data_IF_078565702311
#
_entry.id   IF_078565702311
#
_cell.length_a   1.000
_cell.length_b   1.000
_cell.length_c   1.000
_cell.angle_alpha   90.00
_cell.angle_beta   90.00
_cell.angle_gamma   90.00
#
_symmetry.space_group_name_H-M   'P 1'
#
loop_
_entity.id
_entity.type
_entity.pdbx_description
1 polymer ?
#
# COMPACT_ATOMS: atom_id res chain seq x y z
N UNK A 1 -1.08 15.40 -29.38
CA UNK A 1 -2.51 15.49 -28.00
C UNK A 1 -2.12 16.25 -26.97
N UNK A 2 -3.37 16.24 -26.49
CA UNK A 2 -3.33 17.27 -25.29
C UNK A 2 -2.80 16.66 -24.10
N UNK A 3 -1.89 17.85 -23.17
CA UNK A 3 -1.11 17.59 -22.19
C UNK A 3 -1.52 16.45 -21.25
N UNK A 4 -3.08 16.05 -21.00
CA UNK A 4 -3.60 15.17 -20.12
C UNK A 4 -3.34 14.24 -20.89
N UNK A 5 -3.95 14.56 -21.76
CA UNK A 5 -3.44 12.69 -22.87
C UNK A 5 -2.24 12.21 -22.53
N UNK A 6 -1.56 12.75 -23.18
CA UNK A 6 -0.31 12.72 -23.05
C UNK A 6 0.47 11.57 -21.57
N UNK A 7 0.34 12.91 -20.40
CA UNK A 7 0.33 12.31 -19.21
C UNK A 7 -0.02 10.54 -18.73
N UNK A 8 -1.67 10.39 -19.04
CA UNK A 8 -2.08 9.62 -18.47
C UNK A 8 -1.88 8.54 -19.76
N UNK A 9 -1.48 8.36 -20.60
CA UNK A 9 -1.34 7.18 -21.79
C UNK A 9 0.37 7.27 -21.93
N UNK A 10 1.02 8.05 -21.48
CA UNK A 10 2.38 7.85 -21.75
C UNK A 10 3.12 8.07 -20.54
N UNK A 11 3.08 8.99 -19.65
CA UNK A 11 3.99 8.93 -18.52
C UNK A 11 3.97 8.04 -17.19
N UNK A 12 2.34 8.32 -17.05
CA UNK A 12 1.44 7.49 -15.53
C UNK A 12 2.05 6.27 -15.78
N UNK A 13 1.75 5.55 -16.86
CA UNK A 13 1.92 4.01 -17.30
C UNK A 13 3.22 3.52 -16.97
N UNK A 14 4.10 4.45 -17.36
CA UNK A 14 5.87 4.52 -16.90
C UNK A 14 5.94 5.20 -15.85
N UNK A 15 5.33 5.51 -15.65
CA UNK A 15 5.80 6.01 -13.65
C UNK A 15 5.30 5.06 -12.95
N UNK A 16 3.67 3.98 -12.99
CA UNK A 16 3.12 3.44 -12.52
C UNK A 16 3.53 2.55 -11.25
N UNK A 17 4.77 1.99 -11.82
CA UNK A 17 5.01 0.70 -10.89
C UNK A 17 5.95 1.47 -9.84
N UNK A 18 6.65 2.71 -9.86
CA UNK A 18 7.43 3.54 -8.80
C UNK A 18 6.25 3.94 -8.18
N UNK A 19 4.76 4.33 -8.63
CA UNK A 19 4.06 5.54 -7.71
C UNK A 19 3.26 4.01 -6.85
N UNK A 20 2.83 3.08 -7.14
CA UNK A 20 2.74 1.35 -6.65
C UNK A 20 4.11 1.34 -5.30
N UNK A 21 4.82 1.36 -5.83
CA UNK A 21 6.17 1.04 -4.60
C UNK A 21 6.09 2.06 -3.86
N UNK A 22 6.17 3.18 -4.09
CA UNK A 22 5.91 4.14 -2.86
C UNK A 22 4.48 4.45 -2.36
N UNK A 23 3.43 4.01 -2.72
CA UNK A 23 2.08 3.57 -2.29
C UNK A 23 2.39 2.68 -1.30
N UNK A 24 2.67 1.61 -1.59
CA UNK A 24 2.88 0.54 -0.24
C UNK A 24 4.05 1.06 0.78
N UNK A 25 4.87 1.40 0.42
CA UNK A 25 5.98 2.16 1.39
C UNK A 25 5.11 2.86 2.54
N UNK A 26 4.70 3.65 1.83
CA UNK A 26 3.62 4.93 2.48
C UNK A 26 2.51 4.38 3.50
N UNK A 27 1.76 3.45 3.09
CA UNK A 27 0.63 2.58 3.46
C UNK A 27 1.33 1.64 4.85
N UNK A 28 2.58 1.15 4.73
CA UNK A 28 3.24 0.24 5.63
C UNK A 28 3.61 1.06 6.59
N UNK A 29 4.26 2.45 6.55
CA UNK A 29 4.49 3.38 7.25
C UNK A 29 3.64 4.03 8.39
N UNK A 30 2.56 3.86 7.50
CA UNK A 30 1.13 4.79 8.16
C UNK A 30 0.81 3.56 9.24
N UNK A 31 1.13 2.46 9.58
CA UNK A 31 0.67 1.87 10.51
C UNK A 31 1.62 1.81 11.55
N UNK A 32 2.91 1.80 11.18
CA UNK A 32 3.87 2.22 12.49
C UNK A 32 3.90 3.18 13.32
N UNK A 33 3.56 4.36 12.87
CA UNK A 33 3.04 5.54 13.10
C UNK A 33 2.22 5.19 14.70
N UNK A 34 1.47 4.02 14.92
CA UNK A 34 0.70 3.54 16.24
C UNK A 34 1.81 3.77 17.60
N UNK A 35 2.95 3.90 17.06
CA UNK A 35 3.97 4.05 18.58
C UNK A 35 3.58 6.00 19.40
N UNK A 36 3.59 6.23 17.87
CA UNK A 36 3.58 7.99 18.12
C UNK A 36 1.98 8.12 18.54
N UNK A 37 0.96 7.59 18.02
CA UNK A 37 -0.67 7.90 18.05
C UNK A 37 -0.85 7.59 19.68
N UNK A 38 -0.32 6.48 19.93
CA UNK A 38 -0.55 6.19 21.53
C UNK A 38 0.43 7.02 22.47
N UNK A 39 1.01 7.76 22.41
CA UNK A 39 2.18 8.49 23.01
C UNK A 39 2.12 10.11 22.79
N UNK A 40 1.65 10.44 21.85
CA UNK A 40 1.46 12.00 21.53
C UNK A 40 0.15 12.04 21.12
N UNK A 41 -1.00 10.79 20.45
CA UNK A 41 -2.38 11.16 19.90
C UNK A 41 -3.11 11.54 21.33
N UNK A 42 -3.97 12.64 21.44
CA UNK A 42 -5.32 13.06 22.22
C UNK A 42 -6.25 11.65 22.61
N UNK A 43 -6.71 11.71 22.89
CA UNK A 43 -8.00 10.77 23.55
C UNK A 43 -8.95 10.30 22.45
N UNK A 44 -9.33 11.82 22.11
CA UNK A 44 -10.03 11.42 21.16
C UNK A 44 -9.93 11.16 19.32
N UNK A 45 -8.77 10.99 19.11
CA UNK A 45 -7.85 10.53 17.75
C UNK A 45 -7.55 9.15 17.97
N UNK A 46 -8.85 8.38 17.52
CA UNK A 46 -9.10 7.21 16.74
C UNK A 46 -8.62 6.59 15.62
N UNK A 47 -7.02 6.19 15.43
CA UNK A 47 -6.98 5.27 13.97
C UNK A 47 -7.09 4.45 14.66
N UNK A 48 -6.92 3.38 12.97
CA UNK A 48 -7.14 2.24 12.69
C UNK A 48 -6.31 1.12 13.82
N UNK A 49 -4.91 1.54 13.87
CA UNK A 49 -3.92 0.66 14.46
C UNK A 49 -4.18 0.74 15.93
N UNK A 50 -4.43 2.03 16.02
CA UNK A 50 -4.86 2.58 17.45
C UNK A 50 -5.69 1.89 18.42
N UNK A 51 -6.90 1.63 17.83
CA UNK A 51 -8.11 0.61 17.95
C UNK A 51 -7.79 -0.87 18.13
N UNK A 52 -7.27 -1.54 16.67
CA UNK A 52 -6.29 -3.20 17.05
C UNK A 52 -5.46 -2.78 18.69
N UNK A 53 -4.77 -1.73 18.70
CA UNK A 53 -4.11 -2.31 19.99
C UNK A 53 -5.06 -2.10 20.81
N UNK A 54 -5.73 -1.45 21.03
CA UNK A 54 -7.20 -1.46 22.92
C UNK A 54 -7.38 -3.06 22.67
N UNK A 55 -8.13 -3.31 21.20
CA UNK A 55 -8.35 -4.69 20.99
C UNK A 55 -7.92 -5.55 21.62
N UNK A 56 -6.66 -5.75 21.31
CA UNK A 56 -5.58 -6.93 21.73
C UNK A 56 -5.67 -6.80 23.10
N UNK A 57 -5.86 -5.71 24.19
CA UNK A 57 -5.50 -5.95 25.42
C UNK A 57 -6.98 -5.81 26.13
N UNK A 58 -7.99 -5.92 25.06
CA UNK A 58 -9.20 -6.00 26.20
C UNK A 58 -9.88 -7.43 25.47
N UNK A 59 -10.07 -8.14 24.78
CA UNK A 59 -9.85 -9.43 24.34
C UNK A 59 -9.98 -9.72 22.87
N UNK A 60 -9.01 -10.68 22.63
CA UNK A 60 -8.82 -10.19 20.77
C UNK A 60 -9.71 -10.62 20.30
N UNK A 61 -10.72 -9.49 19.53
CA UNK A 61 -11.79 -9.49 18.65
C UNK A 61 -11.86 -9.82 17.41
N UNK A 62 -12.50 -10.64 17.07
CA UNK A 62 -12.54 -10.96 15.59
C UNK A 62 -12.22 -10.20 14.44
N UNK A 63 -12.80 -8.53 14.87
CA UNK A 63 -12.65 -7.38 13.79
C UNK A 63 -11.07 -7.36 13.72
N UNK A 64 -10.43 -7.55 14.59
CA UNK A 64 -9.12 -7.10 14.78
C UNK A 64 -8.29 -8.45 13.16
N UNK A 65 -8.58 -9.23 13.86
CA UNK A 65 -8.10 -10.84 12.45
C UNK A 65 -8.48 -10.52 11.13
N UNK A 66 -9.81 -9.86 11.14
CA UNK A 66 -10.49 -9.54 9.62
C UNK A 66 -9.68 -7.71 9.09
N UNK A 67 -9.52 -7.48 10.03
CA UNK A 67 -8.33 -5.77 9.45
C UNK A 67 -7.33 -6.70 8.90
N UNK A 68 -6.37 -7.40 9.77
CA UNK A 68 -5.23 -7.78 9.35
C UNK A 68 -5.23 -8.44 8.14
N UNK A 69 -6.14 -9.48 8.10
CA UNK A 69 -6.32 -10.49 6.72
C UNK A 69 -6.88 -9.12 5.34
N UNK A 70 -7.48 -8.11 5.63
CA UNK A 70 -7.59 -7.24 4.55
C UNK A 70 -6.11 -6.45 4.37
N UNK A 71 -5.62 -6.06 5.44
CA UNK A 71 -4.32 -5.56 5.38
C UNK A 71 -3.22 -6.31 4.74
N UNK A 72 -3.27 -7.62 4.62
CA UNK A 72 -2.48 -8.55 3.44
C UNK A 72 -2.79 -8.89 2.14
N UNK A 73 -4.22 -8.84 2.34
CA UNK A 73 -4.91 -9.13 0.88
C UNK A 73 -4.18 -7.10 -0.15
N UNK A 74 -4.37 -6.54 0.58
CA UNK A 74 -4.23 -5.05 0.01
C UNK A 74 -2.69 -5.21 -0.63
N UNK A 75 -1.72 -6.04 0.54
CA UNK A 75 -0.61 -6.10 0.09
C UNK A 75 0.03 -6.95 -0.95
N UNK A 76 -0.63 -8.03 -1.16
CA UNK A 76 -0.95 -9.17 -1.64
C UNK A 76 -1.11 -8.57 -3.15
N UNK A 77 -2.25 -8.14 -3.57
CA UNK A 77 -2.77 -7.46 -4.13
C UNK A 77 -1.54 -5.87 -5.26
N UNK A 78 -0.99 -5.37 -4.28
CA UNK A 78 -0.03 -4.06 -4.82
C UNK A 78 0.97 -4.55 -4.96
N UNK A 79 1.50 -6.00 -4.67
CA UNK A 79 3.19 -7.01 -5.13
C UNK A 79 2.55 -7.56 -6.41
N UNK A 80 1.65 -7.55 -6.55
CA UNK A 80 1.07 -8.96 -7.31
C UNK A 80 0.86 -7.87 -9.32
N UNK A 81 0.25 -6.55 -8.88
CA UNK A 81 0.43 -5.33 -9.25
C UNK A 81 1.24 -5.05 -9.98
N UNK A 82 2.89 -4.55 -9.09
CA UNK A 82 4.04 -4.67 -9.57
C UNK A 82 4.71 -5.51 -10.35
N UNK A 83 4.57 -6.72 -9.71
CA UNK A 83 4.99 -8.02 -10.46
C UNK A 83 4.42 -8.21 -12.50
N UNK A 84 3.10 -7.61 -12.27
CA UNK A 84 2.17 -7.91 -13.21
C UNK A 84 2.80 -6.72 -14.43
N UNK A 85 2.72 -5.49 -13.78
CA UNK A 85 3.41 -4.41 -14.39
C UNK A 85 5.31 -4.25 -15.21
N UNK A 86 6.23 -4.76 -14.40
CA UNK A 86 7.35 -5.31 -14.29
C UNK A 86 7.44 -6.59 -15.59
N UNK A 87 6.71 -7.60 -15.67
CA UNK A 87 6.57 -8.07 -16.21
C UNK A 87 6.13 -7.75 -17.89
N UNK A 88 4.87 -6.58 -17.86
CA UNK A 88 4.66 -6.01 -19.06
C UNK A 88 6.08 -5.26 -19.39
N UNK A 89 6.48 -4.43 -18.49
CA UNK A 89 7.74 -3.45 -19.35
C UNK A 89 8.54 -4.35 -19.50
N UNK A 90 9.12 -5.42 -19.03
CA UNK A 90 10.40 -6.27 -19.51
C UNK A 90 10.00 -6.66 -21.09
N UNK A 91 8.71 -7.17 -21.36
CA UNK A 91 8.26 -7.57 -22.56
C UNK A 91 8.80 -6.58 -23.70
N UNK A 92 8.48 -5.51 -23.18
CA UNK A 92 8.48 -4.64 -23.76
C UNK A 92 9.53 -3.57 -24.08
N UNK A 93 10.58 -4.05 -23.10
CA UNK A 93 11.99 -3.66 -23.49
C UNK A 93 13.23 -4.84 -24.66
N UNK A 94 12.58 -6.08 -24.41
CA UNK A 94 12.62 -6.66 -25.89
C UNK A 94 14.27 -7.26 -25.40
N UNK A 95 14.23 -7.51 -24.18
CA UNK A 95 15.90 -8.41 -23.66
C UNK A 95 15.69 -9.88 -24.37
N UNK A 96 16.12 -9.73 -25.38
CA UNK A 96 16.69 -11.35 -25.47
C UNK A 96 17.63 -11.56 -24.60
N UNK A 97 17.25 -12.91 -24.18
CA UNK A 97 18.50 -13.07 -23.47
C UNK A 97 19.40 -13.94 -24.60
N UNK A 98 20.80 -13.43 -24.74
CA UNK A 98 21.62 -14.23 -25.69
C UNK A 98 22.20 -15.15 -24.63
#
# INVERSE_FOLDING_TARGET
>A
GSPFHNFFKIQMPLILPGVISGGLFAFITSFDEVVIVLFVGGPEQVTLPRQMWSGIRQEISPTILSAATILVIISILLLTTVELLRRRTERLRGVTPS
#
